data_IF_321685585713
#
_entry.id   IF_321685585713
#
_cell.length_a   1.000
_cell.length_b   1.000
_cell.length_c   1.000
_cell.angle_alpha   90.00
_cell.angle_beta   90.00
_cell.angle_gamma   90.00
#
_symmetry.space_group_name_H-M   'P 1'
#
loop_
_entity.id
_entity.type
_entity.pdbx_description
1 polymer ?
#
# COMPACT_ATOMS: atom_id res chain seq x y z
N UNK A 1 -15.74 23.20 -0.85
CA UNK A 1 -16.83 22.86 -1.71
C UNK A 1 -17.46 21.70 -1.44
N UNK A 2 -18.55 21.96 -2.25
CA UNK A 2 -19.79 20.18 -2.26
C UNK A 2 -19.16 19.56 -3.68
N UNK A 3 -18.54 17.74 -2.73
CA UNK A 3 -17.52 17.19 -3.77
C UNK A 3 -18.98 16.13 -3.73
N UNK A 4 -18.37 15.77 -5.25
CA UNK A 4 -19.36 14.60 -5.97
C UNK A 4 -18.94 13.55 -6.48
N UNK A 5 -19.15 12.22 -6.59
CA UNK A 5 -18.23 11.05 -7.24
C UNK A 5 -18.42 11.17 -8.64
N UNK A 6 -17.55 11.28 -8.84
CA UNK A 6 -17.05 11.12 -10.15
C UNK A 6 -16.46 9.76 -10.67
N UNK A 7 -17.08 8.74 -11.17
CA UNK A 7 -16.84 7.37 -11.31
C UNK A 7 -16.95 7.03 -12.72
N UNK A 8 -15.59 6.52 -13.55
CA UNK A 8 -15.78 5.73 -14.91
C UNK A 8 -15.27 4.22 -14.69
N UNK A 9 -15.83 3.46 -15.30
CA UNK A 9 -15.46 2.55 -14.92
C UNK A 9 -15.14 1.64 -13.14
N UNK A 10 -14.04 1.44 -12.96
CA UNK A 10 -12.96 1.37 -11.63
C UNK A 10 -12.13 2.58 -11.18
N UNK A 11 -12.73 3.43 -12.01
CA UNK A 11 -12.19 4.85 -11.66
C UNK A 11 -12.40 6.01 -10.89
N UNK A 12 -12.88 6.28 -9.87
CA UNK A 12 -12.96 7.39 -9.26
C UNK A 12 -12.13 8.47 -9.06
N UNK A 13 -12.34 9.38 -10.09
CA UNK A 13 -12.05 10.96 -9.99
C UNK A 13 -11.42 11.61 -9.09
N UNK A 14 -12.90 11.46 -8.32
CA UNK A 14 -12.92 12.73 -6.77
C UNK A 14 -12.64 11.55 -5.64
N UNK A 15 -12.57 12.17 -4.37
CA UNK A 15 -12.59 11.70 -3.02
C UNK A 15 -13.38 12.57 -2.13
N UNK A 16 -13.76 12.15 -0.96
CA UNK A 16 -14.38 12.81 0.10
C UNK A 16 -13.61 12.84 1.67
N UNK A 17 -13.26 13.87 1.87
CA UNK A 17 -12.25 13.65 3.16
C UNK A 17 -13.21 13.12 3.80
N UNK A 18 -13.94 14.25 4.03
CA UNK A 18 -15.20 13.10 5.66
C UNK A 18 -15.18 12.09 5.86
N UNK A 19 -15.49 11.45 4.47
CA UNK A 19 -15.94 9.77 4.28
C UNK A 19 -15.03 9.18 4.33
N UNK A 20 -13.43 9.18 4.07
CA UNK A 20 -12.32 8.33 4.38
C UNK A 20 -11.84 8.61 5.93
N UNK A 21 -12.29 9.91 6.25
CA UNK A 21 -11.96 9.94 7.82
C UNK A 21 -12.92 8.82 8.75
N UNK A 22 -14.23 9.42 8.26
CA UNK A 22 -14.85 8.46 8.56
C UNK A 22 -14.91 6.69 8.34
N UNK A 23 -14.22 6.42 7.38
CA UNK A 23 -14.33 4.95 7.05
C UNK A 23 -12.67 4.58 7.97
N UNK A 24 -12.04 5.39 7.95
CA UNK A 24 -10.89 4.79 9.18
C UNK A 24 -11.37 4.87 10.32
N UNK A 25 -11.98 5.47 11.07
CA UNK A 25 -12.60 5.39 12.32
C UNK A 25 -13.16 4.46 12.48
N UNK A 26 -13.99 3.75 11.45
CA UNK A 26 -14.83 2.27 11.68
C UNK A 26 -14.33 1.50 11.72
N UNK A 27 -12.73 1.40 10.89
CA UNK A 27 -12.01 0.56 11.09
C UNK A 27 -10.82 0.60 12.29
N UNK A 28 -10.45 1.98 12.85
CA UNK A 28 -10.33 1.61 13.81
C UNK A 28 -11.33 1.19 15.06
N UNK A 29 -11.96 1.41 14.99
CA UNK A 29 -13.00 1.00 16.14
C UNK A 29 -13.33 -0.47 15.92
N UNK A 30 -13.15 -1.10 14.82
CA UNK A 30 -13.57 -2.76 15.00
C UNK A 30 -11.85 -3.40 15.10
N UNK A 31 -10.84 -2.74 15.33
CA UNK A 31 -9.57 -3.62 16.03
C UNK A 31 -9.91 -3.12 17.36
N UNK A 32 -10.35 -1.98 17.72
CA UNK A 32 -10.24 -1.81 19.28
C UNK A 32 -11.77 -3.12 19.97
N UNK A 33 -12.59 -2.69 19.52
CA UNK A 33 -13.43 -3.76 19.63
C UNK A 33 -13.25 -5.56 20.07
N UNK A 34 -12.38 -5.55 18.83
CA UNK A 34 -11.79 -7.35 19.20
C UNK A 34 -10.50 -7.37 20.29
N UNK A 35 -10.50 -6.13 21.19
CA UNK A 35 -9.61 -6.23 22.37
C UNK A 35 -7.88 -6.03 21.60
N UNK A 36 -7.32 -5.58 22.88
CA UNK A 36 -5.54 -5.89 22.71
C UNK A 36 -5.37 -7.00 21.94
N UNK A 37 -4.42 -6.71 21.46
CA UNK A 37 -3.13 -7.59 20.74
C UNK A 37 -1.90 -8.03 21.67
N UNK A 38 -2.05 -8.75 22.57
CA UNK A 38 -1.17 -9.42 23.00
C UNK A 38 -0.02 -10.10 22.07
N UNK A 39 1.04 -9.63 22.97
CA UNK A 39 2.91 -9.70 22.00
C UNK A 39 2.99 -8.96 20.35
N UNK A 40 2.14 -8.28 20.45
CA UNK A 40 2.07 -7.45 19.07
C UNK A 40 3.60 -6.79 19.06
N UNK A 41 3.70 -6.36 17.56
CA UNK A 41 5.22 -5.58 17.47
C UNK A 41 5.01 -4.30 18.08
N UNK A 42 5.60 -3.37 18.30
CA UNK A 42 5.70 -1.80 19.01
C UNK A 42 6.50 -1.07 18.02
N UNK A 43 7.34 -1.05 16.98
CA UNK A 43 8.11 -0.36 15.95
C UNK A 43 7.65 -0.80 14.92
N UNK A 44 6.67 -0.22 14.06
CA UNK A 44 6.28 -1.23 12.61
C UNK A 44 6.26 0.16 11.69
N UNK A 45 7.66 -0.55 10.58
CA UNK A 45 7.09 0.11 9.07
C UNK A 45 6.06 -0.34 8.42
N UNK A 46 5.66 0.26 7.91
CA UNK A 46 4.20 0.17 7.04
C UNK A 46 4.67 0.39 5.62
N UNK A 47 5.23 0.19 4.13
CA UNK A 47 5.73 0.61 3.13
C UNK A 47 4.16 0.15 1.99
N UNK A 48 3.49 1.45 1.49
CA UNK A 48 2.32 1.21 1.05
C UNK A 48 1.20 1.49 1.66
N UNK A 49 1.31 2.54 2.91
CA UNK A 49 0.35 2.06 4.28
C UNK A 49 -0.57 3.45 4.44
N UNK A 50 -1.04 3.93 3.28
CA UNK A 50 -2.35 4.72 3.24
C UNK A 50 -3.82 4.22 2.38
N UNK A 51 -3.94 3.27 1.72
CA UNK A 51 -4.69 2.48 1.84
C UNK A 51 -4.73 0.85 1.67
N UNK A 52 -6.24 0.18 1.14
CA UNK A 52 -6.08 -1.52 1.61
C UNK A 52 -5.56 -1.79 2.63
N UNK A 53 -4.79 -2.94 2.62
CA UNK A 53 -4.28 -3.87 3.62
C UNK A 53 -3.26 -3.16 4.23
N UNK A 54 -2.43 -2.22 3.47
CA UNK A 54 -1.38 -1.59 4.05
C UNK A 54 -1.85 -0.64 5.36
N UNK A 55 -2.83 0.06 4.96
CA UNK A 55 -3.48 1.16 5.88
C UNK A 55 -4.30 -0.08 7.30
N UNK A 56 -5.07 -1.21 7.05
CA UNK A 56 -5.81 -1.92 7.58
C UNK A 56 -3.98 -2.34 8.20
N UNK A 57 -3.37 -2.92 8.11
CA UNK A 57 -1.83 -3.37 8.85
C UNK A 57 -1.66 -2.23 9.54
N UNK A 58 -1.45 -0.63 9.48
CA UNK A 58 -1.14 0.41 10.26
C UNK A 58 -1.89 0.77 11.29
N UNK A 59 -3.26 0.65 10.68
CA UNK A 59 -4.28 0.38 12.03
C UNK A 59 -4.65 -0.42 13.27
N UNK A 60 -4.22 -1.98 12.63
CA UNK A 60 -3.97 -2.86 13.13
C UNK A 60 -2.56 -2.64 14.37
N UNK A 61 -1.86 -2.55 13.88
CA UNK A 61 -0.22 -2.03 14.49
C UNK A 61 -0.75 -1.21 15.80
N UNK A 62 -1.03 0.01 15.10
CA UNK A 62 -1.45 1.19 15.77
C UNK A 62 -2.62 0.39 17.25
N UNK A 63 -3.79 0.34 16.50
CA UNK A 63 -5.04 0.69 17.49
C UNK A 63 -5.03 -0.77 18.07
N UNK A 64 -4.72 -1.72 17.83
CA UNK A 64 -4.26 -3.28 18.36
C UNK A 64 -3.33 -3.78 19.20
N UNK A 65 -1.92 -3.49 19.02
CA UNK A 65 -0.80 -3.52 19.38
C UNK A 65 0.01 -2.49 20.38
N UNK A 66 -0.25 -1.18 20.23
CA UNK A 66 -0.07 0.15 20.62
C UNK A 66 1.58 0.38 19.91
N UNK A 67 1.31 0.18 19.04
CA UNK A 67 3.13 0.62 18.04
C UNK A 67 2.85 1.57 17.83
N UNK A 68 3.96 2.12 17.81
CA UNK A 68 4.61 3.23 17.17
C UNK A 68 4.61 3.45 15.66
N UNK A 69 4.25 3.78 14.60
CA UNK A 69 4.16 3.82 13.39
C UNK A 69 4.80 4.55 12.04
N UNK A 70 5.71 4.20 11.54
CA UNK A 70 6.34 4.97 10.43
C UNK A 70 5.19 4.48 8.64
N UNK A 71 5.04 5.34 7.81
CA UNK A 71 4.15 4.96 7.24
C UNK A 71 4.84 5.30 5.61
N UNK A 72 4.95 4.62 5.00
CA UNK A 72 5.16 4.82 3.60
C UNK A 72 4.24 4.98 2.12
N UNK A 73 3.85 5.81 1.75
CA UNK A 73 3.09 6.10 0.41
C UNK A 73 3.41 7.16 -0.77
N UNK A 74 2.22 7.05 -1.48
CA UNK A 74 2.47 8.13 -3.08
C UNK A 74 1.16 8.77 -3.35
N UNK A 75 0.57 10.21 -2.24
CA UNK A 75 -0.48 10.42 -2.32
C UNK A 75 -0.76 11.30 -2.70
N UNK A 76 -1.84 12.02 -3.40
CA UNK A 76 -1.26 13.94 -3.97
C UNK A 76 -2.85 14.07 -2.83
N UNK A 77 -2.12 15.69 -2.41
CA UNK A 77 -2.72 16.48 -1.18
C UNK A 77 -3.98 17.07 -2.06
N UNK A 78 -4.69 17.27 -1.24
CA UNK A 78 -5.50 18.45 -1.93
C UNK A 78 -5.43 20.08 -1.75
N UNK A 79 -6.16 20.90 -3.24
CA UNK A 79 -5.80 22.04 -2.83
C UNK A 79 -7.03 22.74 -2.66
N UNK A 80 -7.54 23.85 -2.19
CA UNK A 80 -8.58 24.62 -2.68
C UNK A 80 -9.62 24.21 -3.25
N UNK A 81 -9.07 24.04 -4.66
CA UNK A 81 -10.12 23.85 -6.00
C UNK A 81 -9.87 22.10 -6.53
N UNK A 82 -9.32 21.47 -5.71
CA UNK A 82 -9.32 19.77 -6.16
C UNK A 82 -9.03 19.17 -5.48
N UNK A 83 -9.75 17.96 -5.04
CA UNK A 83 -9.78 17.09 -3.87
C UNK A 83 -8.49 16.22 -4.37
N UNK A 84 -7.56 15.92 -3.34
CA UNK A 84 -6.44 15.22 -2.73
C UNK A 84 -7.06 13.54 -3.24
N UNK A 85 -6.04 12.33 -3.37
CA UNK A 85 -6.60 11.17 -3.27
C UNK A 85 -6.87 10.46 -1.85
N UNK A 86 -7.49 9.58 -1.85
CA UNK A 86 -8.11 8.88 -0.82
C UNK A 86 -6.95 8.68 0.28
N UNK A 87 -6.10 7.95 -0.11
CA UNK A 87 -4.94 7.39 0.78
C UNK A 87 -4.09 8.96 1.68
N UNK A 88 -4.41 9.82 1.01
CA UNK A 88 -3.90 11.12 1.63
C UNK A 88 -4.55 11.39 2.80
N UNK A 89 -6.13 11.67 2.58
CA UNK A 89 -7.26 11.61 3.49
C UNK A 89 -7.56 10.64 4.19
N UNK A 90 -6.91 9.39 4.27
CA UNK A 90 -6.67 8.50 4.92
C UNK A 90 -5.35 8.24 6.23
N UNK A 91 -4.83 9.02 5.83
CA UNK A 91 -3.60 9.15 6.06
C UNK A 91 -3.49 9.83 6.88
N UNK A 92 -4.01 10.84 6.77
CA UNK A 92 -4.63 12.42 7.56
C UNK A 92 -4.97 12.33 8.91
N UNK A 93 -6.26 10.98 8.75
CA UNK A 93 -6.77 10.76 9.77
C UNK A 93 -6.92 9.55 10.54
N UNK A 94 -5.79 9.12 9.78
CA UNK A 94 -5.09 8.28 10.91
C UNK A 94 -4.10 8.82 11.91
N UNK A 95 -3.57 9.79 11.33
CA UNK A 95 -2.73 10.78 12.10
C UNK A 95 -3.39 10.78 13.29
N UNK A 96 -4.99 11.90 12.86
CA UNK A 96 -5.56 12.77 13.89
C UNK A 96 -5.85 11.43 14.82
N UNK A 97 -6.33 10.12 14.42
CA UNK A 97 -6.38 9.42 15.42
C UNK A 97 -5.77 9.01 16.33
N UNK A 98 -4.31 8.84 15.96
CA UNK A 98 -3.32 8.30 16.80
C UNK A 98 -2.49 9.33 17.79
N UNK A 99 -2.52 10.59 17.39
CA UNK A 99 -2.66 11.86 17.93
C UNK A 99 -3.46 11.75 19.39
N UNK A 100 -4.35 11.36 18.99
CA UNK A 100 -5.62 11.52 20.14
C UNK A 100 -5.01 10.53 21.17
N UNK A 101 -4.47 9.29 21.08
CA UNK A 101 -4.33 8.14 21.97
C UNK A 101 -2.95 8.26 22.16
N UNK A 102 -2.25 8.89 21.84
CA UNK A 102 -0.74 9.57 22.45
C UNK A 102 -0.04 8.45 21.17
N UNK A 103 -0.28 7.92 20.44
CA UNK A 103 0.33 6.82 19.36
C UNK A 103 1.17 7.68 18.57
N UNK A 104 2.74 7.33 18.56
CA UNK A 104 3.41 7.73 17.52
C UNK A 104 3.15 7.68 15.91
N UNK A 105 2.73 8.64 15.28
CA UNK A 105 2.62 8.22 13.67
C UNK A 105 3.34 9.30 13.10
N UNK A 106 4.16 8.45 12.11
CA UNK A 106 4.37 9.74 11.13
C UNK A 106 4.65 8.81 9.47
N UNK A 107 4.94 9.89 8.64
CA UNK A 107 4.79 9.25 7.01
C UNK A 107 5.45 10.15 6.28
N UNK A 108 5.88 9.39 5.34
CA UNK A 108 7.12 9.77 4.44
C UNK A 108 6.07 9.68 2.79
N UNK A 109 5.71 10.67 1.97
CA UNK A 109 4.83 10.82 1.01
C UNK A 109 6.02 10.72 -0.14
N UNK A 110 6.04 10.31 -0.66
CA UNK A 110 7.36 9.87 -1.88
C UNK A 110 7.35 8.21 -2.67
N UNK A 111 8.27 8.02 -3.74
CA UNK A 111 8.73 6.79 -4.87
C UNK A 111 9.39 6.47 -3.54
N UNK A 112 8.52 5.31 -3.10
CA UNK A 112 9.22 3.73 -2.43
C UNK A 112 10.25 3.02 -3.11
N UNK A 113 10.09 2.92 -4.15
CA UNK A 113 11.29 2.38 -5.04
C UNK A 113 12.49 3.42 -4.85
N UNK A 114 12.52 4.32 -4.91
CA UNK A 114 13.55 5.32 -4.50
C UNK A 114 14.42 5.02 -3.58
N UNK A 115 15.73 5.22 -3.73
CA UNK A 115 16.61 6.02 -2.98
C UNK A 115 16.52 6.57 -1.68
N UNK A 116 16.29 7.41 -2.19
CA UNK A 116 15.69 8.71 -1.61
C UNK A 116 14.76 8.58 -0.11
N UNK A 117 13.48 7.65 -0.67
CA UNK A 117 12.71 7.43 0.28
C UNK A 117 13.44 6.49 0.98
N UNK A 118 13.79 5.48 0.55
CA UNK A 118 14.64 4.27 1.40
C UNK A 118 15.42 5.06 3.00
N UNK A 119 16.39 6.08 2.35
CA UNK A 119 16.85 6.97 2.99
C UNK A 119 16.17 7.49 3.93
N UNK A 120 15.41 8.45 3.69
CA UNK A 120 14.52 9.49 4.62
C UNK A 120 13.90 8.55 5.72
N UNK A 121 13.32 7.04 5.30
CA UNK A 121 12.66 6.05 6.45
C UNK A 121 13.78 5.82 7.47
N UNK A 122 15.81 5.59 6.63
CA UNK A 122 16.24 5.55 7.35
C UNK A 122 16.36 6.46 8.64
N UNK A 123 16.61 7.30 8.48
CA UNK A 123 17.22 8.41 9.03
C UNK A 123 16.29 8.70 10.39
N UNK A 124 14.70 8.51 9.57
CA UNK A 124 13.20 8.94 10.74
C UNK A 124 13.14 7.56 12.08
N UNK A 125 13.72 6.39 11.16
CA UNK A 125 13.47 5.28 11.95
C UNK A 125 15.08 5.64 13.13
N UNK A 126 16.15 6.10 13.12
CA UNK A 126 16.68 5.93 13.15
C UNK A 126 16.72 7.35 14.62
N UNK A 127 16.25 8.39 14.10
CA UNK A 127 15.87 9.37 15.12
C UNK A 127 14.78 9.50 16.22
N UNK A 128 13.60 9.06 15.88
CA UNK A 128 12.20 8.66 16.49
C UNK A 128 12.11 7.42 17.59
N UNK A 129 12.54 5.67 16.33
CA UNK A 129 11.96 4.49 16.96
C UNK A 129 13.45 3.65 17.62
N UNK A 130 14.72 4.68 16.65
CA UNK A 130 15.95 3.63 16.85
C UNK A 130 15.93 2.43 16.34
N UNK A 131 15.12 1.11 15.99
CA UNK A 131 15.02 0.42 14.91
C UNK A 131 13.55 -0.08 15.20
N UNK A 132 12.98 -0.63 14.00
CA UNK A 132 11.81 -1.62 13.83
C UNK A 132 11.35 -2.72 14.38
N UNK A 133 10.47 -3.56 14.49
CA UNK A 133 10.47 -5.30 14.94
C UNK A 133 9.31 -5.33 13.98
N UNK A 134 8.64 -4.39 13.39
CA UNK A 134 7.98 -5.29 12.15
C UNK A 134 7.76 -4.05 10.62
N UNK A 135 8.46 -4.79 9.43
CA UNK A 135 8.36 -4.51 8.41
C UNK A 135 7.16 -5.05 7.39
N UNK A 136 6.23 -4.48 7.20
CA UNK A 136 4.94 -4.60 6.30
C UNK A 136 5.14 -4.03 4.72
N UNK A 137 5.26 -5.09 3.27
CA UNK A 137 5.52 -4.79 2.15
C UNK A 137 4.37 -4.98 1.79
N UNK A 138 3.44 -3.75 1.30
CA UNK A 138 2.38 -3.63 1.02
C UNK A 138 1.86 -2.75 -0.11
N UNK A 139 2.94 -2.51 -1.40
CA UNK A 139 3.08 -1.83 -2.70
C UNK A 139 1.91 -2.48 -3.42
N UNK A 140 1.02 -1.70 -4.22
CA UNK A 140 0.34 -2.02 -5.30
C UNK A 140 0.80 -1.11 -6.21
N UNK A 141 1.97 -0.45 -7.54
CA UNK A 141 2.39 -0.02 -8.09
C UNK A 141 2.16 -0.57 -9.83
N UNK A 142 1.06 0.44 -11.00
CA UNK A 142 1.54 -0.12 -12.24
C UNK A 142 2.71 0.13 -12.84
N UNK A 143 3.60 0.84 -12.05
CA UNK A 143 4.93 1.05 -12.36
C UNK A 143 5.65 1.17 -11.60
N UNK A 144 7.03 1.39 -11.91
CA UNK A 144 8.57 0.79 -10.85
C UNK A 144 9.56 2.03 -11.90
N UNK A 145 10.01 2.78 -11.16
CA UNK A 145 11.69 2.82 -12.11
C UNK A 145 12.42 2.64 -10.81
N UNK A 146 13.44 1.77 -11.76
CA UNK A 146 14.27 0.94 -10.97
C UNK A 146 15.25 2.48 -10.28
N UNK A 147 15.57 1.85 -9.11
CA UNK A 147 16.63 3.39 -9.03
C UNK A 147 18.16 3.14 -8.98
N UNK A 148 18.79 1.86 -9.42
CA UNK A 148 19.95 2.26 -10.03
C UNK A 148 19.98 2.17 -11.13
N UNK A 149 19.76 1.74 -12.48
CA UNK A 149 19.42 2.34 -13.68
C UNK A 149 18.76 3.00 -14.26
N UNK A 150 17.59 3.85 -13.73
CA UNK A 150 16.52 4.52 -13.78
C UNK A 150 15.82 4.46 -14.83
N UNK A 151 15.59 2.95 -15.29
CA UNK A 151 14.63 2.46 -16.05
C UNK A 151 13.42 2.16 -15.75
N UNK A 152 12.30 2.67 -16.51
CA UNK A 152 10.79 2.66 -15.66
C UNK A 152 10.44 0.95 -16.62
N UNK A 153 10.19 0.79 -15.45
CA UNK A 153 9.31 -0.90 -15.84
C UNK A 153 7.76 -0.38 -15.80
N UNK A 154 6.80 -0.97 -16.76
CA UNK A 154 5.39 -1.48 -15.88
C UNK A 154 4.48 -2.31 -16.36
N UNK A 155 3.85 -2.80 -15.38
CA UNK A 155 3.53 -4.13 -14.96
C UNK A 155 2.15 -4.46 -16.24
N UNK A 156 1.82 -5.48 -16.34
CA UNK A 156 0.70 -5.63 -17.09
C UNK A 156 -0.45 -6.88 -16.42
N UNK A 157 -1.65 -6.88 -16.56
CA UNK A 157 -2.60 -7.79 -16.45
C UNK A 157 -2.68 -8.70 -17.71
N UNK A 158 -2.44 -9.69 -17.97
CA UNK A 158 -2.70 -10.60 -18.97
C UNK A 158 -2.09 -11.85 -18.84
N UNK A 159 -3.00 -13.23 -19.40
CA UNK A 159 -2.43 -14.20 -19.32
C UNK A 159 -1.00 -14.86 -19.54
N UNK A 160 -0.63 -15.65 -19.83
CA UNK A 160 0.62 -15.92 -20.05
C UNK A 160 0.78 -17.72 -20.82
N UNK A 161 1.24 -17.57 -22.50
CA UNK A 161 1.38 -18.25 -23.32
C UNK A 161 0.08 -18.45 -24.03
N UNK A 162 -1.07 -18.26 -23.61
CA UNK A 162 -2.78 -18.44 -24.38
C UNK A 162 -3.89 -17.45 -24.18
N UNK A 163 -4.49 -17.03 -25.44
CA UNK A 163 -5.60 -15.94 -24.90
C UNK A 163 -6.75 -16.83 -23.93
N UNK A 164 -7.19 -15.60 -23.08
CA UNK A 164 -7.88 -16.01 -22.28
C UNK A 164 -9.84 -15.35 -22.46
N UNK A 165 -10.75 -15.73 -22.06
CA UNK A 165 -11.62 -15.29 -22.14
C UNK A 165 -12.13 -14.69 -20.40
N UNK A 166 -12.38 -14.11 -20.28
CA UNK A 166 -12.70 -13.91 -18.45
C UNK A 166 -14.80 -13.05 -18.86
N UNK A 167 -15.47 -13.73 -18.03
CA UNK A 167 -16.56 -13.26 -17.43
C UNK A 167 -16.35 -12.17 -16.36
N UNK A 168 -16.88 -11.14 -16.88
CA UNK A 168 -16.92 -9.53 -15.88
C UNK A 168 -17.88 -8.97 -15.72
N UNK A 169 -18.05 -7.95 -15.24
CA UNK A 169 -19.57 -7.24 -14.66
C UNK A 169 -18.65 -5.97 -15.15
N UNK A 170 -19.05 -5.06 -16.14
CA UNK A 170 -18.82 -3.91 -16.67
C UNK A 170 -20.01 -3.02 -15.97
N UNK A 171 -18.80 -2.19 -14.85
CA UNK A 171 -19.97 -1.81 -14.07
C UNK A 171 -20.51 -0.17 -14.27
N UNK A 172 -20.00 0.38 -15.45
CA UNK A 172 -20.61 1.18 -15.86
C UNK A 172 -22.28 1.26 -16.68
N UNK A 173 -22.21 -0.27 -17.43
CA UNK A 173 -23.12 -0.83 -17.97
C UNK A 173 -24.41 -1.46 -16.95
N UNK A 174 -24.18 -2.01 -15.96
CA UNK A 174 -24.11 -2.81 -14.54
C UNK A 174 -24.61 -4.28 -16.04
N UNK A 175 -23.82 -4.71 -16.83
CA UNK A 175 -23.77 -6.01 -17.60
C UNK A 175 -22.78 -6.95 -17.42
N UNK A 176 -23.30 -7.94 -17.30
CA UNK A 176 -22.14 -9.20 -17.56
C UNK A 176 -21.35 -9.15 -18.75
N UNK A 177 -20.09 -9.24 -18.76
CA UNK A 177 -19.85 -8.94 -20.20
C UNK A 177 -18.83 -10.11 -20.61
N UNK A 178 -18.31 -10.77 -21.46
CA UNK A 178 -17.01 -11.41 -21.99
C UNK A 178 -15.81 -10.45 -22.34
N UNK A 179 -14.72 -10.67 -21.79
CA UNK A 179 -13.43 -9.58 -21.51
C UNK A 179 -12.44 -10.61 -21.84
N UNK A 180 -11.65 -10.77 -23.36
CA UNK A 180 -11.21 -11.01 -24.12
C UNK A 180 -9.81 -10.60 -23.65
N UNK A 181 -8.75 -11.59 -23.38
CA UNK A 181 -7.55 -11.06 -23.19
C UNK A 181 -6.36 -12.02 -23.96
N UNK A 182 -5.26 -10.98 -24.74
CA UNK A 182 -4.35 -11.53 -25.32
C UNK A 182 -2.89 -11.78 -24.14
N UNK A 183 -2.50 -13.44 -24.67
CA UNK A 183 -1.20 -13.51 -23.84
C UNK A 183 -0.48 -12.00 -23.64
N UNK A 184 0.51 -12.31 -22.27
CA UNK A 184 1.58 -11.30 -22.45
C UNK A 184 2.92 -11.61 -23.10
N UNK A 185 3.99 -10.70 -23.81
CA UNK A 185 5.44 -10.96 -24.07
C UNK A 185 5.69 -11.33 -23.02
N UNK A 186 7.12 -11.93 -22.88
CA UNK A 186 8.09 -11.93 -22.41
C UNK A 186 8.61 -10.64 -21.80
N UNK A 187 8.48 -9.88 -22.64
CA UNK A 187 9.46 -8.29 -22.21
C UNK A 187 8.24 -7.70 -20.87
N UNK A 188 6.95 -8.19 -21.28
CA UNK A 188 5.53 -7.90 -20.43
C UNK A 188 5.84 -8.41 -18.71
N UNK A 189 6.37 -9.49 -19.14
CA UNK A 189 6.18 -10.85 -17.93
C UNK A 189 7.52 -10.12 -16.85
N UNK A 190 8.53 -9.89 -17.74
CA UNK A 190 9.82 -9.59 -17.02
C UNK A 190 9.75 -7.89 -16.19
N UNK A 191 9.12 -7.04 -16.92
CA UNK A 191 8.19 -5.70 -16.39
C UNK A 191 7.75 -5.97 -15.41
N UNK A 192 6.87 -6.92 -15.52
CA UNK A 192 5.52 -7.01 -14.58
C UNK A 192 6.24 -7.96 -13.10
N UNK A 193 7.28 -8.65 -13.39
CA UNK A 193 8.20 -9.40 -11.64
C UNK A 193 8.67 -7.83 -11.33
N UNK A 194 9.47 -6.81 -12.19
CA UNK A 194 10.66 -6.02 -11.96
C UNK A 194 9.25 -5.13 -11.43
N UNK A 195 8.00 -5.07 -11.58
CA UNK A 195 7.22 -3.70 -11.19
C UNK A 195 6.79 -4.76 -9.24
N UNK A 196 6.15 -5.70 -9.40
CA UNK A 196 5.53 -6.71 -7.88
C UNK A 196 6.34 -7.51 -8.04
N UNK A 197 6.88 -8.11 -7.96
CA UNK A 197 8.30 -9.13 -7.46
C UNK A 197 8.74 -8.65 -6.23
N UNK A 198 9.58 -9.42 -5.91
CA UNK A 198 10.32 -9.21 -4.63
C UNK A 198 11.62 -8.46 -4.26
N UNK A 199 11.83 -7.73 -5.81
CA UNK A 199 12.90 -6.77 -6.07
C UNK A 199 13.54 -5.96 -4.88
N UNK A 200 12.24 -5.01 -4.70
CA UNK A 200 12.25 -3.66 -4.21
C UNK A 200 11.63 -4.07 -2.87
N UNK A 201 11.25 -5.11 -2.23
CA UNK A 201 11.28 -5.36 -1.33
C UNK A 201 12.78 -5.97 -0.20
N UNK A 202 12.99 -6.76 -1.10
CA UNK A 202 14.72 -6.91 -0.59
C UNK A 202 15.58 -5.80 -0.46
N UNK A 203 15.28 -4.76 -1.35
CA UNK A 203 16.25 -3.94 -1.47
C UNK A 203 15.96 -3.12 -0.16
N UNK A 204 14.52 -2.89 -0.02
CA UNK A 204 14.34 -2.51 1.51
C UNK A 204 14.99 -3.45 2.82
N UNK A 205 14.82 -4.41 2.67
CA UNK A 205 15.07 -5.13 3.87
C UNK A 205 16.91 -5.10 4.16
N UNK A 206 17.30 -5.03 2.72
CA UNK A 206 19.02 -5.08 2.56
C UNK A 206 19.40 -3.42 3.40
N UNK A 207 18.91 -2.40 2.92
CA UNK A 207 19.16 -1.04 3.46
C UNK A 207 18.64 -0.68 4.98
N UNK A 208 17.86 -1.51 5.95
CA UNK A 208 17.42 -1.10 6.45
C UNK A 208 18.30 -1.89 7.84
N UNK A 209 18.85 -3.50 7.26
CA UNK A 209 19.55 -4.22 7.99
C UNK A 209 20.81 -3.44 7.72
N UNK A 210 21.68 -2.96 6.93
CA UNK A 210 22.70 -2.25 6.60
C UNK A 210 23.15 -1.03 7.08
N UNK A 211 22.01 -0.35 7.83
CA UNK A 211 21.98 0.56 8.52
C UNK A 211 21.75 0.42 10.25
N UNK A 212 21.64 -0.69 9.93
CA UNK A 212 21.17 -1.29 11.70
C UNK A 212 19.91 -0.81 12.29
N UNK A 213 18.82 -0.75 11.57
CA UNK A 213 17.90 0.24 12.27
C UNK A 213 16.64 -1.11 12.02
N UNK A 214 16.91 -1.95 11.93
CA UNK A 214 16.23 -3.78 12.16
C UNK A 214 16.79 -3.74 13.64
N UNK A 215 15.57 -4.38 14.39
CA UNK A 215 15.82 -4.99 15.76
C UNK A 215 15.58 -6.42 15.87
N UNK A 216 16.39 -6.81 16.66
CA UNK A 216 16.50 -8.05 17.01
C UNK A 216 15.47 -9.20 17.19
N UNK A 217 15.43 -9.96 15.85
CA UNK A 217 14.21 -11.09 15.84
C UNK A 217 12.94 -10.15 14.84
N UNK A 218 13.03 -9.14 14.16
CA UNK A 218 12.59 -8.25 13.47
C UNK A 218 11.55 -9.26 12.56
N UNK A 219 10.65 -8.74 12.44
CA UNK A 219 9.79 -9.68 10.88
C UNK A 219 9.61 -8.96 10.05
N UNK A 220 9.38 -9.17 8.88
CA UNK A 220 9.10 -8.83 7.72
C UNK A 220 7.88 -9.82 6.81
N UNK A 221 7.09 -9.04 6.09
CA UNK A 221 5.92 -9.83 5.34
C UNK A 221 5.77 -9.01 3.91
N UNK A 222 5.48 -9.73 3.04
CA UNK A 222 4.61 -8.97 2.43
C UNK A 222 3.28 -9.69 1.58
N UNK A 223 2.47 -9.08 1.15
CA UNK A 223 1.09 -9.34 0.79
C UNK A 223 1.23 -9.98 -0.52
N UNK A 224 0.39 -11.16 -1.01
CA UNK A 224 0.40 -11.79 -1.89
C UNK A 224 -1.23 -12.41 -2.58
N UNK A 225 -1.35 -12.79 -3.37
CA UNK A 225 -2.75 -13.11 -3.87
C UNK A 225 -2.63 -14.50 -4.24
N UNK A 226 -3.30 -15.77 -4.51
CA UNK A 226 -3.29 -17.10 -5.18
C UNK A 226 -4.88 -16.94 -5.81
N UNK A 227 -5.71 -16.71 -5.30
CA UNK A 227 -7.08 -16.63 -5.66
C UNK A 227 -7.44 -18.28 -5.56
N UNK A 228 -8.87 -18.15 -6.36
CA UNK A 228 -9.17 -19.41 -6.60
C UNK A 228 -9.17 -19.46 -7.70
N UNK A 229 -9.24 -21.22 -8.33
CA UNK A 229 -9.36 -21.53 -9.77
C UNK A 229 -9.68 -20.85 -10.86
N UNK A 230 -10.99 -20.33 -10.56
CA UNK A 230 -11.67 -19.35 -11.34
C UNK A 230 -10.30 -17.94 -12.27
N UNK A 231 -10.02 -17.55 -11.42
CA UNK A 231 -9.20 -16.56 -11.31
C UNK A 231 -7.39 -16.31 -11.78
N UNK A 232 -6.78 -18.39 -12.19
CA UNK A 232 -5.59 -18.11 -11.92
C UNK A 232 -4.82 -18.07 -13.61
N UNK A 233 -5.91 -17.98 -14.44
CA UNK A 233 -5.42 -17.56 -15.93
C UNK A 233 -5.37 -16.09 -16.45
N UNK A 234 -5.43 -14.98 -15.15
CA UNK A 234 -5.37 -13.71 -14.91
C UNK A 234 -3.92 -13.39 -13.63
N UNK A 235 -4.03 -14.63 -12.87
CA UNK A 235 -3.77 -14.21 -11.72
C UNK A 235 -2.45 -14.95 -10.96
N UNK A 236 -2.59 -16.14 -11.28
CA UNK A 236 -2.00 -17.75 -10.56
C UNK A 236 -0.86 -18.36 -11.64
#
# INVERSE_FOLDING_TARGET
>A
MIIKPRVRGFLCTTTHPVGCATNVRNQIDYVQQQGPLANGPKRVLVIGASTGYGLASRITAAFGAGAATLGIFFEKEGTESKPGTAGWYNSAAFHSAAEAEGLYAKSINGDAFSDEVKQKAIATIREDMGQVDLVVYSLASPRRQHPVTGVVHNSTLKPIGKPTVQKGVNTDKQEVQDFHLEPATQEEIDNTVAVMGGEDWQMWMEALDAAGVLAAGAKTTAYTYIGEKMTWDIYW
#
